data_IF_444382258248
#
_entry.id   IF_444382258248
#
_cell.length_a   1.000
_cell.length_b   1.000
_cell.length_c   1.000
_cell.angle_alpha   90.00
_cell.angle_beta   90.00
_cell.angle_gamma   90.00
#
_symmetry.space_group_name_H-M   'P 1'
#
loop_
_entity.id
_entity.type
_entity.pdbx_description
1 polymer ?
#
# COMPACT_ATOMS: atom_id res chain seq x y z
N UNK A 1 -14.78 1.72 -25.55
CA UNK A 1 -14.20 2.66 -24.97
C UNK A 1 -14.70 4.25 -25.09
N UNK A 2 -14.27 4.88 -24.23
CA UNK A 2 -14.53 6.19 -24.48
C UNK A 2 -13.86 7.25 -25.90
N UNK A 3 -12.68 6.38 -26.24
CA UNK A 3 -11.71 7.11 -26.97
C UNK A 3 -12.65 6.14 -28.44
N UNK A 4 -12.76 5.39 -28.49
CA UNK A 4 -13.63 4.44 -29.83
C UNK A 4 -14.56 5.33 -30.34
N UNK A 5 -15.58 5.64 -29.03
CA UNK A 5 -16.57 6.65 -29.33
C UNK A 5 -16.42 7.84 -29.87
N UNK A 6 -15.60 8.79 -28.85
CA UNK A 6 -14.94 9.74 -29.65
C UNK A 6 -14.53 9.88 -31.33
N UNK A 7 -13.92 8.45 -31.45
CA UNK A 7 -13.17 8.72 -32.41
C UNK A 7 -14.18 8.34 -33.93
N UNK A 8 -15.24 7.33 -32.95
CA UNK A 8 -16.40 7.18 -34.24
C UNK A 8 -17.38 7.89 -34.58
N UNK A 9 -18.00 8.85 -33.29
CA UNK A 9 -19.11 9.47 -33.31
C UNK A 9 -18.67 10.87 -33.36
N UNK A 10 -17.53 11.06 -32.87
CA UNK A 10 -16.81 12.56 -32.72
C UNK A 10 -17.93 13.83 -32.89
N UNK A 11 -18.11 13.77 -34.09
CA UNK A 11 -17.90 14.83 -34.86
C UNK A 11 -19.83 15.34 -34.82
N UNK A 12 -20.31 14.14 -34.07
CA UNK A 12 -21.55 14.87 -34.03
C UNK A 12 -22.00 14.79 -32.48
N UNK A 13 -21.32 14.58 -31.32
CA UNK A 13 -21.15 14.73 -30.17
C UNK A 13 -21.52 15.75 -29.66
N UNK A 14 -22.43 16.42 -28.71
CA UNK A 14 -22.95 17.92 -28.45
C UNK A 14 -21.91 18.11 -27.54
N UNK A 15 -20.54 17.25 -26.54
CA UNK A 15 -19.91 17.45 -25.72
C UNK A 15 -18.89 18.35 -26.74
N UNK A 16 -18.15 17.95 -27.65
CA UNK A 16 -17.14 18.47 -28.34
C UNK A 16 -17.76 19.68 -28.44
N UNK A 17 -18.75 20.39 -28.82
CA UNK A 17 -19.23 22.11 -29.35
C UNK A 17 -19.32 22.69 -27.78
N UNK A 18 -19.61 21.94 -26.59
CA UNK A 18 -19.94 22.57 -25.56
C UNK A 18 -18.39 22.99 -24.66
N UNK A 19 -17.38 22.03 -24.95
CA UNK A 19 -16.25 22.40 -24.72
C UNK A 19 -15.18 23.55 -25.36
N UNK A 20 -15.03 24.53 -24.53
CA UNK A 20 -14.40 25.97 -25.84
C UNK A 20 -13.02 26.03 -24.89
N UNK A 21 -12.22 25.36 -23.54
CA UNK A 21 -11.07 25.16 -23.40
C UNK A 21 -10.95 23.97 -22.60
N UNK A 22 -9.86 23.19 -22.99
CA UNK A 22 -9.43 22.17 -21.93
C UNK A 22 -8.12 22.56 -21.05
N UNK A 23 -8.16 22.33 -20.01
CA UNK A 23 -7.11 22.34 -18.79
C UNK A 23 -6.43 21.31 -18.27
N UNK A 24 -5.56 20.61 -18.58
CA UNK A 24 -5.13 19.16 -17.68
C UNK A 24 -4.25 19.68 -17.03
N UNK A 25 -3.71 19.08 -15.64
CA UNK A 25 -3.33 19.19 -14.67
C UNK A 25 -2.31 17.87 -14.51
N UNK A 26 -1.00 17.40 -14.08
CA UNK A 26 -0.37 16.34 -14.02
C UNK A 26 -0.18 15.74 -15.32
N UNK A 27 -0.28 16.47 -16.39
CA UNK A 27 -0.24 15.51 -17.77
C UNK A 27 0.96 14.58 -17.95
N UNK A 28 1.92 14.28 -17.25
CA UNK A 28 3.17 13.53 -17.23
C UNK A 28 2.36 12.07 -16.77
N UNK A 29 1.35 12.34 -16.10
CA UNK A 29 0.27 11.31 -15.30
C UNK A 29 -0.13 10.26 -16.28
N UNK A 30 -0.70 10.84 -17.70
CA UNK A 30 -1.81 10.15 -18.50
C UNK A 30 -0.87 9.46 -19.38
N UNK A 31 -1.78 7.91 -18.99
CA UNK A 31 -1.68 7.33 -20.25
C UNK A 31 -2.47 7.46 -21.90
N UNK A 32 -1.70 6.67 -22.55
CA UNK A 32 -2.15 6.70 -24.44
C UNK A 32 -3.64 7.41 -24.49
N UNK A 33 -4.74 6.65 -23.87
CA UNK A 33 -5.67 6.53 -24.03
C UNK A 33 -6.68 7.88 -23.19
N UNK A 34 -5.73 8.54 -22.30
CA UNK A 34 -6.28 9.36 -21.50
C UNK A 34 -5.90 10.78 -22.84
N UNK A 35 -4.65 10.63 -23.11
CA UNK A 35 -3.88 11.75 -24.05
C UNK A 35 -4.66 11.58 -25.49
N UNK A 36 -5.23 10.28 -26.10
CA UNK A 36 -5.71 10.81 -26.82
C UNK A 36 -7.49 11.23 -26.66
N UNK A 37 -7.86 10.92 -25.79
CA UNK A 37 -9.04 11.24 -25.43
C UNK A 37 -9.37 12.89 -25.58
N UNK A 38 -8.43 13.55 -25.02
CA UNK A 38 -8.35 15.09 -24.54
C UNK A 38 -7.70 15.71 -25.78
N UNK A 39 -6.98 15.19 -26.99
CA UNK A 39 -6.67 15.43 -28.50
C UNK A 39 -8.14 15.19 -29.25
N UNK A 40 -9.39 14.46 -29.08
CA UNK A 40 -9.96 14.83 -29.96
C UNK A 40 -11.10 15.57 -29.14
N UNK A 41 -11.26 15.60 -27.59
CA UNK A 41 -12.04 16.72 -27.53
C UNK A 41 -11.56 17.81 -27.62
N UNK A 42 -10.13 18.48 -27.99
CA UNK A 42 -9.80 19.99 -28.56
C UNK A 42 -9.69 20.09 -29.78
N UNK A 43 -9.90 18.82 -30.48
CA UNK A 43 -9.94 18.93 -32.02
C UNK A 43 -11.02 19.89 -32.54
N UNK A 44 -11.83 20.47 -32.37
CA UNK A 44 -12.50 21.37 -32.75
C UNK A 44 -12.28 22.79 -32.72
N UNK A 45 -11.23 23.07 -31.60
CA UNK A 45 -11.22 24.47 -31.01
C UNK A 45 -9.85 24.35 -30.74
N UNK A 46 -8.89 23.68 -30.44
CA UNK A 46 -7.11 23.55 -30.44
C UNK A 46 -6.85 24.23 -29.05
N UNK A 47 -7.74 24.61 -28.69
CA UNK A 47 -7.84 25.01 -27.24
C UNK A 47 -7.43 24.39 -25.87
N UNK A 48 -6.65 23.91 -25.97
CA UNK A 48 -5.71 22.69 -25.18
C UNK A 48 -4.72 23.10 -24.13
N UNK A 49 -4.42 23.46 -22.99
CA UNK A 49 -3.56 24.03 -22.35
C UNK A 49 -3.20 22.17 -21.30
N UNK A 50 -1.62 22.30 -20.97
CA UNK A 50 -1.73 21.11 -20.44
C UNK A 50 -0.64 21.69 -19.41
N UNK A 51 -0.36 21.59 -18.32
CA UNK A 51 0.61 21.39 -17.12
C UNK A 51 1.24 20.22 -16.42
N UNK A 52 2.34 20.08 -15.79
CA UNK A 52 2.90 19.19 -15.67
C UNK A 52 4.47 19.27 -15.78
N UNK A 53 4.98 18.21 -15.04
CA UNK A 53 6.57 18.04 -14.85
C UNK A 53 7.10 16.31 -15.53
N UNK A 54 7.66 16.21 -16.34
CA UNK A 54 8.32 14.61 -16.97
C UNK A 54 9.10 14.24 -15.48
N UNK A 55 9.62 15.00 -14.57
CA UNK A 55 10.62 14.74 -13.61
C UNK A 55 9.87 13.91 -12.87
N UNK A 56 8.25 14.24 -12.56
CA UNK A 56 7.43 13.64 -11.64
C UNK A 56 6.44 12.76 -11.88
N UNK A 57 6.72 12.19 -13.24
CA UNK A 57 5.62 10.86 -13.79
C UNK A 57 6.24 9.64 -13.50
N UNK A 58 6.02 8.99 -12.12
CA UNK A 58 6.35 8.05 -11.23
C UNK A 58 4.78 6.63 -11.36
N UNK A 59 4.30 6.84 -12.07
CA UNK A 59 3.25 6.33 -12.44
C UNK A 59 3.30 5.25 -13.85
N UNK A 60 4.21 4.99 -13.78
CA UNK A 60 4.30 4.12 -15.07
C UNK A 60 3.79 2.87 -15.30
N UNK A 61 3.64 2.40 -14.10
CA UNK A 61 3.28 1.09 -13.44
C UNK A 61 1.59 1.29 -13.76
N UNK A 62 1.23 2.32 -13.51
CA UNK A 62 -0.19 2.40 -13.66
C UNK A 62 -0.95 2.97 -15.45
N UNK A 63 0.27 3.03 -16.60
CA UNK A 63 0.91 2.75 -17.79
C UNK A 63 0.46 3.99 -17.57
N UNK A 64 1.02 5.44 -17.13
CA UNK A 64 1.53 6.63 -17.59
C UNK A 64 2.44 6.78 -18.37
N UNK A 65 2.53 8.02 -19.30
CA UNK A 65 3.72 7.64 -20.69
C UNK A 65 4.30 9.45 -20.61
N UNK A 66 5.04 9.35 -19.91
CA UNK A 66 6.05 10.85 -19.68
C UNK A 66 6.25 11.51 -21.29
N UNK A 67 6.30 10.46 -22.22
CA UNK A 67 6.51 10.95 -23.30
C UNK A 67 5.09 11.77 -23.94
N UNK A 68 4.25 11.80 -23.43
CA UNK A 68 2.79 12.57 -23.45
C UNK A 68 2.97 13.99 -23.94
N UNK A 69 3.79 14.30 -22.27
CA UNK A 69 4.38 15.89 -22.03
C UNK A 69 5.29 16.39 -22.70
N UNK A 70 6.44 15.23 -23.33
CA UNK A 70 7.87 15.59 -24.27
C UNK A 70 7.08 16.20 -25.35
N UNK A 71 6.25 15.25 -25.88
CA UNK A 71 5.98 15.06 -27.27
C UNK A 71 4.38 16.24 -27.90
N UNK A 72 4.26 16.76 -26.66
CA UNK A 72 2.73 17.68 -26.87
C UNK A 72 3.42 18.66 -27.22
N UNK A 73 4.36 19.60 -27.18
CA UNK A 73 4.68 20.84 -28.09
C UNK A 73 4.79 20.55 -29.37
N UNK A 74 5.47 19.37 -29.94
CA UNK A 74 5.58 19.26 -31.39
C UNK A 74 4.36 19.26 -31.74
N UNK A 75 3.79 18.22 -31.51
CA UNK A 75 2.59 17.33 -31.96
C UNK A 75 1.02 18.42 -31.92
N UNK A 76 1.00 19.10 -30.97
CA UNK A 76 0.42 20.26 -31.02
C UNK A 76 0.44 21.76 -31.62
N UNK A 77 1.89 22.16 -31.82
CA UNK A 77 2.33 23.27 -32.04
C UNK A 77 2.44 24.11 -30.82
N UNK A 78 2.22 23.64 -29.83
CA UNK A 78 2.18 24.29 -28.28
C UNK A 78 3.25 25.41 -27.87
N UNK A 79 2.71 26.29 -27.73
CA UNK A 79 3.93 27.45 -26.50
C UNK A 79 4.83 26.42 -25.39
N UNK A 80 5.07 26.39 -25.24
CA UNK A 80 5.95 25.97 -23.74
C UNK A 80 6.01 27.04 -22.94
N UNK A 81 5.77 27.06 -21.59
CA UNK A 81 6.52 28.13 -20.58
C UNK A 81 6.84 27.18 -19.25
N UNK A 82 8.34 27.49 -18.92
CA UNK A 82 8.96 27.05 -17.76
C UNK A 82 8.29 27.88 -16.47
N UNK A 83 7.89 26.99 -15.31
CA UNK A 83 8.18 27.81 -13.97
C UNK A 83 9.18 26.98 -13.17
N UNK A 84 9.70 27.60 -13.03
CA UNK A 84 11.14 27.57 -12.22
C UNK A 84 11.29 28.00 -11.45
N UNK A 85 10.74 29.11 -10.95
CA UNK A 85 10.79 29.35 -9.36
C UNK A 85 9.98 28.18 -8.14
N UNK A 86 10.58 28.03 -7.36
CA UNK A 86 10.06 27.44 -6.09
C UNK A 86 9.74 27.93 -4.88
N UNK A 87 8.57 27.95 -4.12
CA UNK A 87 7.75 28.89 -3.30
C UNK A 87 7.90 27.76 -1.86
N UNK A 88 8.32 26.45 -2.39
CA UNK A 88 8.12 25.24 -1.12
C UNK A 88 10.01 24.73 -0.56
N UNK A 89 10.52 24.95 -0.94
CA UNK A 89 11.71 24.13 -0.38
C UNK A 89 12.88 25.11 -0.44
N UNK A 90 13.65 24.91 0.36
CA UNK A 90 15.06 25.81 0.38
C UNK A 90 15.99 25.47 -0.59
N UNK A 91 16.67 26.58 -1.41
CA UNK A 91 18.16 26.65 -1.82
C UNK A 91 18.41 25.18 -2.22
N UNK A 92 18.98 25.13 -0.97
CA UNK A 92 20.00 23.21 -0.71
C UNK A 92 19.28 22.06 -1.41
N UNK A 93 17.90 22.10 -0.93
CA UNK A 93 16.95 20.79 -1.59
C UNK A 93 16.93 20.98 -2.72
N UNK A 94 16.35 22.07 -3.31
CA UNK A 94 16.33 21.96 -5.08
C UNK A 94 17.88 21.60 -5.76
N UNK A 95 18.94 22.22 -4.87
CA UNK A 95 19.90 22.01 -5.73
C UNK A 95 20.14 20.52 -5.73
N UNK A 96 20.18 19.87 -4.65
CA UNK A 96 19.87 18.49 -4.29
C UNK A 96 19.24 17.47 -5.64
N UNK A 97 17.93 18.07 -6.19
CA UNK A 97 17.02 17.47 -7.21
C UNK A 97 17.59 18.08 -8.29
N UNK A 98 17.84 19.39 -8.61
CA UNK A 98 18.43 20.04 -9.98
C UNK A 98 19.46 18.74 -10.31
N UNK A 99 20.78 18.25 -9.28
CA UNK A 99 21.62 17.54 -9.75
C UNK A 99 20.89 15.84 -9.91
N UNK A 100 20.20 15.61 -8.78
CA UNK A 100 19.68 14.19 -9.13
C UNK A 100 19.31 14.01 -10.41
N UNK A 101 18.04 15.26 -11.17
CA UNK A 101 17.40 14.85 -12.56
C UNK A 101 18.07 15.62 -13.58
N UNK A 102 19.09 15.82 -13.68
CA UNK A 102 19.94 16.14 -14.73
C UNK A 102 21.01 14.40 -15.04
N UNK A 103 20.70 13.60 -14.40
CA UNK A 103 21.13 12.28 -15.18
C UNK A 103 20.14 11.51 -16.19
N UNK A 104 18.71 12.15 -16.09
CA UNK A 104 17.96 12.30 -17.12
C UNK A 104 18.69 12.18 -18.01
N UNK A 105 18.36 11.39 -19.17
CA UNK A 105 19.06 11.65 -20.64
C UNK A 105 17.58 12.36 -21.86
N UNK A 106 16.15 12.58 -21.39
CA UNK A 106 15.14 12.84 -22.13
C UNK A 106 14.27 13.69 -21.01
N UNK A 107 14.51 15.22 -20.93
CA UNK A 107 13.41 15.99 -20.15
C UNK A 107 13.49 17.16 -20.89
N UNK A 108 12.93 17.83 -20.01
CA UNK A 108 12.83 19.25 -20.19
C UNK A 108 14.15 19.92 -19.76
N UNK A 109 14.53 20.73 -20.47
CA UNK A 109 15.74 21.21 -19.62
C UNK A 109 14.80 22.97 -18.80
N UNK A 110 15.05 22.45 -17.38
CA UNK A 110 15.01 23.54 -16.74
C UNK A 110 15.64 23.62 -15.33
N UNK A 111 15.72 24.21 -14.83
CA UNK A 111 16.64 24.70 -13.43
C UNK A 111 15.73 25.46 -12.43
N UNK A 112 15.40 24.99 -11.53
CA UNK A 112 14.70 24.82 -10.28
C UNK A 112 15.45 26.33 -9.41
N UNK A 113 14.90 27.41 -9.03
CA UNK A 113 15.39 27.74 -7.96
C UNK A 113 14.77 28.37 -6.71
N UNK A 114 15.08 28.90 -5.86
CA UNK A 114 13.91 29.83 -4.74
C UNK A 114 14.70 31.04 -4.13
N UNK A 115 14.17 31.86 -3.65
CA UNK A 115 14.23 32.67 -2.80
C UNK A 115 13.88 32.70 -1.27
N UNK A 116 13.56 31.48 -0.78
CA UNK A 116 13.47 31.10 0.32
C UNK A 116 14.80 31.33 1.27
N UNK A 117 14.89 31.74 2.27
CA UNK A 117 15.93 31.95 3.10
C UNK A 117 17.37 30.29 2.75
N UNK A 118 18.41 30.43 2.86
CA UNK A 118 19.04 29.15 3.40
C UNK A 118 18.82 28.00 4.11
N UNK A 119 18.70 26.74 4.05
CA UNK A 119 17.88 26.06 5.01
C UNK A 119 19.58 24.92 5.29
N UNK A 120 18.88 23.99 5.91
CA UNK A 120 19.88 22.55 6.33
C UNK A 120 19.80 21.61 4.54
N UNK A 121 21.20 21.58 4.40
CA UNK A 121 21.70 20.09 3.66
C UNK A 121 20.67 19.10 3.43
N UNK A 122 20.33 18.18 2.91
CA UNK A 122 19.72 16.83 2.75
C UNK A 122 21.06 16.32 3.36
N UNK A 123 20.59 15.41 4.12
CA UNK A 123 21.83 14.45 4.67
C UNK A 123 21.45 12.71 4.18
N UNK A 124 22.50 11.86 3.48
CA UNK A 124 22.24 10.72 3.74
C UNK A 124 22.67 9.86 4.85
N UNK A 125 21.99 8.97 5.37
CA UNK A 125 22.16 7.82 5.96
C UNK A 125 22.50 6.91 5.31
N UNK A 126 23.39 5.93 5.19
CA UNK A 126 23.58 5.00 5.44
C UNK A 126 23.83 3.74 5.95
N UNK A 127 22.66 2.84 6.13
CA UNK A 127 22.17 1.82 7.35
C UNK A 127 22.20 0.62 7.36
N UNK A 128 22.55 -0.35 7.71
CA UNK A 128 22.58 -1.97 7.82
C UNK A 128 21.51 -2.89 7.31
N UNK A 129 20.09 -2.22 7.94
CA UNK A 129 19.21 -2.98 8.48
C UNK A 129 17.76 -2.22 8.18
N UNK A 130 16.56 -2.40 8.39
CA UNK A 130 15.72 -1.60 8.95
C UNK A 130 15.15 -1.17 9.96
N UNK A 131 15.49 -1.90 11.06
CA UNK A 131 15.89 -1.79 12.33
C UNK A 131 16.57 -0.45 12.78
N UNK A 132 17.73 -0.10 12.30
CA UNK A 132 18.65 0.83 12.65
C UNK A 132 18.23 2.22 11.81
N UNK A 133 17.53 1.79 10.71
CA UNK A 133 16.45 2.93 10.01
C UNK A 133 15.38 3.58 10.61
N UNK A 134 14.89 2.73 11.06
CA UNK A 134 13.83 3.16 12.56
C UNK A 134 14.47 3.93 13.26
N UNK A 135 15.10 3.03 14.06
CA UNK A 135 16.14 3.64 14.90
C UNK A 135 16.34 5.22 14.88
N UNK A 136 16.95 5.49 13.76
CA UNK A 136 17.47 7.14 12.85
C UNK A 136 16.58 7.58 12.96
N UNK A 137 15.64 7.09 12.41
CA UNK A 137 14.38 8.01 11.99
C UNK A 137 13.48 8.58 13.74
N UNK A 138 13.70 7.48 14.59
CA UNK A 138 13.16 8.12 15.73
C UNK A 138 13.99 9.38 15.96
N UNK A 139 15.02 8.90 16.47
CA UNK A 139 15.89 10.14 17.40
C UNK A 139 15.90 11.45 16.66
N UNK A 140 15.66 11.20 15.30
CA UNK A 140 15.55 12.76 14.29
C UNK A 140 14.76 12.75 15.10
N UNK A 141 13.50 12.57 14.74
CA UNK A 141 11.86 12.93 15.14
C UNK A 141 12.20 13.77 16.44
N UNK A 142 12.40 12.91 17.57
CA UNK A 142 12.30 13.07 19.05
C UNK A 142 13.85 14.55 18.70
N UNK A 143 14.64 14.46 18.34
CA UNK A 143 15.72 15.80 18.15
C UNK A 143 14.84 16.90 18.03
N UNK A 144 14.00 17.03 16.74
CA UNK A 144 13.59 17.99 15.96
C UNK A 144 12.06 18.39 17.04
N UNK A 145 11.45 17.51 18.04
CA UNK A 145 10.60 18.13 18.73
C UNK A 145 11.48 18.17 19.87
N UNK A 146 12.56 18.17 20.63
CA UNK A 146 13.17 19.40 21.59
C UNK A 146 13.30 20.37 20.84
N UNK A 147 14.18 20.72 19.99
CA UNK A 147 13.90 21.85 18.96
C UNK A 147 12.31 22.68 18.96
N UNK A 148 11.71 22.03 19.33
CA UNK A 148 10.11 22.75 19.27
C UNK A 148 9.46 22.85 18.07
N UNK A 149 9.80 21.27 16.88
CA UNK A 149 9.09 21.20 16.13
C UNK A 149 7.64 20.68 16.13
N UNK A 150 6.44 20.53 16.14
CA UNK A 150 5.10 19.71 16.30
C UNK A 150 5.71 18.56 15.07
N UNK A 151 4.67 17.75 15.40
CA UNK A 151 4.66 16.71 15.09
C UNK A 151 4.10 16.49 13.44
N UNK A 152 3.04 17.06 13.53
CA UNK A 152 2.59 17.39 11.76
C UNK A 152 3.25 18.66 11.05
N UNK A 153 3.95 18.95 11.41
CA UNK A 153 4.78 19.49 10.72
C UNK A 153 5.88 18.62 10.22
N UNK A 154 6.39 17.14 10.34
CA UNK A 154 7.23 16.42 10.31
C UNK A 154 6.41 15.52 9.56
N UNK A 155 7.40 14.69 7.84
CA UNK A 155 6.63 13.50 7.72
C UNK A 155 7.87 12.85 7.49
N UNK A 156 7.84 11.27 6.88
CA UNK A 156 8.07 10.31 6.62
C UNK A 156 7.68 9.84 5.28
N UNK A 157 8.18 9.68 4.11
CA UNK A 157 8.30 9.55 3.15
C UNK A 157 8.98 8.13 2.49
N UNK A 158 8.23 7.10 2.15
CA UNK A 158 8.68 5.97 1.67
C UNK A 158 8.37 5.33 0.55
N UNK A 159 8.95 4.93 -0.20
CA UNK A 159 8.78 4.17 -1.52
C UNK A 159 7.37 3.11 -1.60
N UNK A 160 7.12 1.80 -0.76
CA UNK A 160 6.29 1.19 -0.40
C UNK A 160 6.14 1.16 1.43
N UNK A 161 4.44 0.21 1.35
CA UNK A 161 3.88 0.05 2.87
C UNK A 161 5.05 -0.42 3.81
N UNK A 162 5.93 -1.22 2.78
CA UNK A 162 6.80 -2.03 3.51
C UNK A 162 7.85 -1.97 4.18
N UNK A 163 8.58 -1.06 3.86
CA UNK A 163 9.59 0.13 4.38
C UNK A 163 9.14 0.67 5.91
N UNK A 164 8.08 1.24 5.45
CA UNK A 164 7.07 1.92 7.31
C UNK A 164 6.93 0.95 8.21
N UNK A 165 7.20 -0.69 7.93
CA UNK A 165 5.95 -1.33 8.67
C UNK A 165 6.83 -1.44 10.00
N UNK A 166 8.64 -1.56 10.19
CA UNK A 166 9.29 -1.44 11.64
C UNK A 166 9.23 -0.11 12.00
N UNK A 167 8.99 0.83 11.60
CA UNK A 167 9.03 1.74 11.61
C UNK A 167 8.00 2.39 12.58
N UNK A 168 6.36 1.76 11.78
CA UNK A 168 5.36 2.32 12.80
C UNK A 168 5.83 1.23 14.17
N UNK A 169 6.21 0.00 14.10
CA UNK A 169 6.15 -0.80 15.03
C UNK A 169 7.31 0.17 16.37
N UNK A 170 8.37 1.04 16.19
CA UNK A 170 9.11 1.18 16.72
C UNK A 170 8.46 3.04 17.43
N UNK A 171 7.98 3.46 16.50
CA UNK A 171 7.29 4.99 16.58
C UNK A 171 5.78 4.10 18.02
N UNK A 172 5.21 3.50 17.63
CA UNK A 172 4.01 2.92 18.65
C UNK A 172 4.71 2.71 19.80
N UNK A 173 6.27 2.14 19.79
CA UNK A 173 6.58 1.28 20.69
C UNK A 173 7.13 2.55 22.01
N UNK A 174 7.93 3.52 21.19
CA UNK A 174 7.99 5.43 21.80
C UNK A 174 7.00 5.83 21.63
N UNK A 175 5.69 5.78 21.55
CA UNK A 175 4.47 6.60 22.21
C UNK A 175 4.34 7.81 20.98
N UNK A 176 4.87 7.76 19.62
CA UNK A 176 4.41 8.46 18.95
C UNK A 176 3.15 8.67 18.05
N UNK A 177 2.43 9.49 18.26
CA UNK A 177 0.72 9.09 17.25
C UNK A 177 1.41 9.35 15.72
N UNK A 178 1.08 8.54 15.08
CA UNK A 178 1.45 9.01 13.37
C UNK A 178 0.22 8.62 12.58
N UNK A 179 0.18 9.14 11.26
CA UNK A 179 -1.19 8.81 10.60
C UNK A 179 0.00 8.65 9.18
N UNK A 180 -0.97 7.31 8.64
CA UNK A 180 -0.74 6.89 7.20
C UNK A 180 -1.01 7.60 6.40
N UNK A 181 -1.34 8.52 5.16
CA UNK A 181 -1.74 8.68 4.57
C UNK A 181 -1.61 7.95 3.01
N UNK A 182 -2.50 7.50 2.20
CA UNK A 182 -2.78 6.76 0.89
C UNK A 182 -2.18 5.39 1.25
N UNK A 183 -2.94 4.85 1.79
CA UNK A 183 -3.31 3.48 1.91
C UNK A 183 -3.75 2.32 3.01
N UNK A 184 -3.97 1.36 3.16
CA UNK A 184 -4.54 0.49 4.31
C UNK A 184 -2.99 -0.09 4.72
N UNK A 185 -2.78 0.26 5.96
CA UNK A 185 -1.94 -0.12 6.98
C UNK A 185 -1.32 -1.74 6.38
N UNK A 186 0.40 -1.63 6.63
CA UNK A 186 0.72 -3.19 6.06
C UNK A 186 0.20 -4.24 6.72
N UNK A 187 -0.43 -4.25 8.07
CA UNK A 187 -0.76 -5.44 8.85
C UNK A 187 -2.51 -5.85 8.87
N UNK A 188 -3.04 -4.32 8.08
CA UNK A 188 -4.37 -4.53 8.26
C UNK A 188 -4.43 -5.00 6.76
N UNK A 189 -3.71 -5.29 5.68
CA UNK A 189 -3.98 -5.81 4.89
C UNK A 189 -4.86 -7.03 4.93
N UNK A 190 -5.78 -7.08 3.55
CA UNK A 190 -6.90 -8.44 3.87
C UNK A 190 -5.32 -9.47 4.03
N UNK A 191 -4.64 -10.17 2.88
CA UNK A 191 -3.94 -10.99 2.58
C UNK A 191 -2.44 -11.28 4.10
N UNK A 192 -2.57 -9.89 4.53
CA UNK A 192 -1.54 -10.18 5.62
C UNK A 192 -2.62 -10.50 6.92
N UNK A 193 -3.79 -10.16 7.02
CA UNK A 193 -4.68 -10.38 8.23
C UNK A 193 -5.17 -11.90 7.72
N UNK A 194 -5.12 -11.97 6.76
CA UNK A 194 -5.41 -13.93 6.11
C UNK A 194 -4.54 -14.77 6.55
N UNK A 195 -3.08 -14.79 6.53
CA UNK A 195 -1.93 -15.31 6.75
C UNK A 195 -1.80 -15.27 8.57
N UNK A 196 -2.12 -13.96 9.27
CA UNK A 196 -2.06 -13.91 10.30
C UNK A 196 -3.01 -14.35 11.41
N UNK A 197 -4.28 -14.96 10.66
CA UNK A 197 -5.60 -16.15 11.18
C UNK A 197 -5.52 -17.38 11.50
N UNK A 198 -4.13 -17.76 10.88
CA UNK A 198 -3.58 -18.53 10.90
C UNK A 198 -3.30 -19.36 12.32
N UNK A 199 -2.28 -18.13 11.96
CA UNK A 199 -1.48 -18.32 13.61
C UNK A 199 -2.43 -17.91 14.76
N UNK A 200 -3.57 -16.61 14.46
CA UNK A 200 -4.31 -16.85 16.25
C UNK A 200 -4.84 -18.07 15.87
N UNK A 201 -5.55 -18.34 15.40
CA UNK A 201 -6.48 -20.22 15.88
C UNK A 201 -5.11 -21.09 16.33
N UNK A 202 -4.22 -20.81 16.27
CA UNK A 202 -3.38 -21.91 16.94
C UNK A 202 -3.09 -21.24 18.62
N UNK A 203 -3.07 -20.04 18.38
CA UNK A 203 -2.32 -19.55 20.07
C UNK A 203 -3.94 -19.63 20.32
N UNK A 204 -5.46 -18.80 20.07
CA UNK A 204 -6.27 -18.93 20.58
C UNK A 204 -7.48 -19.75 20.11
N UNK A 205 -7.95 -20.97 20.04
CA UNK A 205 -8.59 -21.82 19.00
C UNK A 205 -10.03 -21.48 19.12
N UNK A 206 -10.01 -20.27 20.10
CA UNK A 206 -11.47 -19.78 19.98
C UNK A 206 -11.65 -18.04 19.90
N UNK A 207 -10.65 -17.46 19.02
CA UNK A 207 -10.72 -16.69 18.22
C UNK A 207 -11.53 -16.63 16.93
N UNK A 208 -12.97 -16.61 17.39
CA UNK A 208 -14.15 -16.26 16.51
C UNK A 208 -13.69 -15.10 14.78
N UNK A 209 -13.50 -14.85 15.35
CA UNK A 209 -12.99 -13.98 14.34
C UNK A 209 -12.21 -14.18 13.10
N UNK A 210 -10.56 -14.65 13.59
CA UNK A 210 -9.55 -15.88 12.86
C UNK A 210 -10.53 -16.57 12.18
N UNK A 211 -11.28 -17.62 13.25
CA UNK A 211 -11.73 -18.36 12.45
C UNK A 211 -12.57 -18.58 11.03
N UNK A 212 -13.53 -17.10 11.57
CA UNK A 212 -14.49 -16.64 10.72
C UNK A 212 -13.78 -16.24 9.21
N UNK A 213 -12.79 -15.36 9.06
CA UNK A 213 -11.75 -15.03 8.49
C UNK A 213 -11.55 -16.22 7.59
N UNK A 214 -10.95 -17.55 8.19
CA UNK A 214 -10.31 -18.99 7.35
C UNK A 214 -11.39 -19.36 7.04
N UNK A 215 -12.76 -19.47 7.57
CA UNK A 215 -13.61 -20.51 6.95
C UNK A 215 -14.26 -19.58 5.36
N UNK A 216 -14.71 -18.25 5.40
CA UNK A 216 -14.76 -17.49 4.50
C UNK A 216 -13.82 -17.50 3.49
N UNK A 217 -12.48 -18.09 3.31
CA UNK A 217 -11.64 -18.26 2.36
C UNK A 217 -12.25 -19.30 1.32
N UNK A 218 -12.96 -20.50 1.83
CA UNK A 218 -14.09 -21.75 1.48
C UNK A 218 -14.36 -21.47 0.45
N UNK A 219 -14.59 -21.68 -0.85
CA UNK A 219 -15.65 -21.41 -1.92
C UNK A 219 -17.20 -22.15 -1.08
N UNK A 220 -17.86 -21.25 -1.53
CA UNK A 220 -19.55 -21.24 -0.81
C UNK A 220 -19.63 -21.34 0.78
N UNK A 221 -18.57 -21.19 1.19
CA UNK A 221 -19.10 -20.99 3.11
C UNK A 221 -19.31 -19.03 2.83
N UNK A 222 -20.17 -18.94 3.43
CA UNK A 222 -20.80 -17.62 4.03
C UNK A 222 -20.86 -17.94 5.46
N UNK A 223 -21.03 -16.67 6.07
CA UNK A 223 -21.45 -15.89 7.40
C UNK A 223 -22.15 -17.57 8.00
N UNK A 224 -23.58 -17.50 7.89
CA UNK A 224 -24.05 -18.48 8.70
C UNK A 224 -23.61 -20.35 8.48
N UNK A 225 -22.55 -20.50 7.52
CA UNK A 225 -22.41 -21.84 7.55
C UNK A 225 -20.97 -21.79 8.72
N UNK A 226 -20.16 -20.50 7.96
CA UNK A 226 -19.05 -20.29 9.41
C UNK A 226 -19.04 -20.56 10.45
N UNK A 227 -20.20 -19.86 11.31
CA UNK A 227 -20.60 -19.44 12.10
C UNK A 227 -21.40 -20.80 12.54
N UNK A 228 -21.86 -21.79 11.82
CA UNK A 228 -22.09 -22.93 12.60
C UNK A 228 -20.76 -24.37 12.55
N UNK A 229 -20.31 -23.78 11.71
CA UNK A 229 -19.03 -24.81 11.84
C UNK A 229 -17.90 -24.06 13.35
N UNK A 230 -17.60 -22.96 13.42
CA UNK A 230 -17.47 -22.37 14.41
C UNK A 230 -17.73 -22.65 15.61
N UNK A 231 -19.16 -23.12 15.75
CA UNK A 231 -20.16 -23.39 16.93
C UNK A 231 -19.74 -24.72 17.25
N UNK A 232 -19.59 -25.88 16.75
CA UNK A 232 -18.95 -27.02 16.87
C UNK A 232 -17.55 -26.94 16.88
N UNK A 233 -16.81 -26.51 16.71
CA UNK A 233 -15.29 -25.88 17.31
C UNK A 233 -15.56 -25.59 18.75
N UNK A 234 -16.12 -24.77 18.82
CA UNK A 234 -16.66 -24.20 20.52
C UNK A 234 -17.06 -25.00 21.17
N UNK A 235 -18.15 -25.87 21.02
CA UNK A 235 -18.59 -26.68 21.92
C UNK A 235 -17.84 -28.13 22.22
N UNK A 236 -17.20 -28.61 21.18
CA UNK A 236 -16.16 -30.01 21.65
C UNK A 236 -15.05 -29.30 22.04
N UNK A 237 -14.64 -27.82 22.18
CA UNK A 237 -13.51 -27.43 22.61
C UNK A 237 -12.32 -28.33 21.84
N UNK A 238 -12.62 -28.71 20.37
CA UNK A 238 -11.68 -29.31 20.02
C UNK A 238 -10.72 -28.59 18.68
N UNK A 239 -9.75 -28.47 19.66
CA UNK A 239 -8.36 -27.80 18.84
C UNK A 239 -7.82 -28.90 18.32
N UNK A 240 -8.34 -30.42 18.37
CA UNK A 240 -7.86 -31.42 17.40
C UNK A 240 -9.21 -31.44 15.66
N UNK A 241 -8.65 -30.63 14.99
CA UNK A 241 -8.80 -30.40 13.15
C UNK A 241 -8.59 -32.05 12.88
N UNK A 242 -9.19 -33.06 13.41
CA UNK A 242 -9.05 -34.06 12.88
C UNK A 242 -10.35 -33.99 12.12
N UNK A 243 -9.94 -34.66 10.97
CA UNK A 243 -10.48 -34.79 9.48
C UNK A 243 -11.76 -36.13 10.01
N UNK A 244 -11.75 -36.50 10.95
CA UNK A 244 -13.01 -37.54 11.21
C UNK A 244 -14.26 -36.95 12.17
N UNK A 245 -14.37 -35.96 12.40
CA UNK A 245 -15.86 -35.16 12.78
C UNK A 245 -16.48 -35.14 11.84
N UNK A 246 -17.88 -35.85 11.93
CA UNK A 246 -18.77 -35.89 11.23
C UNK A 246 -19.89 -35.22 11.10
N UNK A 247 -19.71 -34.40 12.64
CA UNK A 247 -20.75 -33.32 11.99
C UNK A 247 -20.32 -32.34 11.35
N UNK A 248 -18.68 -31.61 11.23
CA UNK A 248 -18.35 -30.86 10.48
C UNK A 248 -18.64 -31.46 8.90
N UNK A 249 -17.89 -32.83 8.65
CA UNK A 249 -17.85 -33.48 7.69
C UNK A 249 -19.81 -32.96 6.69
N UNK A 250 -20.37 -33.00 7.57
CA UNK A 250 -21.85 -32.71 6.85
C UNK A 250 -22.49 -31.33 6.97
N UNK A 251 -21.51 -30.18 7.68
CA UNK A 251 -22.00 -28.93 7.24
C UNK A 251 -20.90 -28.14 6.14
N UNK A 252 -19.53 -28.96 5.73
CA UNK A 252 -19.23 -28.39 4.85
C UNK A 252 -19.60 -28.51 3.16
N UNK A 253 -19.98 -28.05 2.63
CA UNK A 253 -20.08 -27.23 1.37
C UNK A 253 -19.36 -28.72 -0.14
N UNK A 254 -20.01 -29.73 -0.62
CA UNK A 254 -19.42 -30.59 -1.50
C UNK A 254 -18.01 -29.54 -2.03
N UNK A 255 -18.54 -28.73 -2.61
CA UNK A 255 -17.60 -27.97 -3.32
C UNK A 255 -16.66 -27.20 -2.75
N UNK A 256 -16.22 -27.29 -1.49
CA UNK A 256 -15.23 -26.79 -0.41
C UNK A 256 -14.12 -28.10 0.20
N UNK A 257 -14.69 -28.81 0.20
CA UNK A 257 -13.90 -30.16 0.56
C UNK A 257 -12.70 -30.08 0.73
N UNK A 258 -11.83 -30.19 -0.91
CA UNK A 258 -11.19 -30.63 -1.22
C UNK A 258 -10.08 -29.30 -0.23
N UNK A 259 -10.46 -28.08 -0.21
CA UNK A 259 -9.84 -26.41 0.17
C UNK A 259 -10.08 -26.89 1.73
N UNK A 260 -10.87 -27.02 2.11
CA UNK A 260 -11.04 -27.69 3.62
C UNK A 260 -10.31 -28.20 4.05
N UNK A 261 -9.54 -29.94 3.44
CA UNK A 261 -9.17 -30.64 3.34
C UNK A 261 -7.61 -30.09 3.73
N UNK A 262 -7.06 -29.29 3.07
CA UNK A 262 -5.74 -28.87 1.82
C UNK A 262 -5.63 -27.70 3.33
N UNK A 263 -6.63 -26.33 3.84
CA UNK A 263 -6.49 -25.87 4.97
C UNK A 263 -6.23 -26.38 5.84
N UNK A 264 -7.33 -27.39 7.08
CA UNK A 264 -7.08 -28.57 7.81
C UNK A 264 -5.71 -29.10 7.69
N UNK A 265 -5.24 -29.82 6.63
CA UNK A 265 -3.75 -30.33 6.50
C UNK A 265 -2.71 -29.08 7.19
N UNK A 266 -2.94 -28.34 6.72
CA UNK A 266 -1.75 -27.26 6.73
C UNK A 266 -1.86 -26.66 7.69
N UNK A 267 -2.99 -26.58 8.56
CA UNK A 267 -3.47 -26.29 10.20
C UNK A 267 -2.57 -27.17 11.03
N UNK A 268 -2.68 -28.71 10.83
CA UNK A 268 -2.03 -29.54 11.34
C UNK A 268 -0.63 -29.75 10.70
N UNK A 269 0.12 -29.17 9.87
CA UNK A 269 1.59 -28.83 10.05
C UNK A 269 2.22 -28.01 10.80
N UNK A 270 1.42 -26.76 11.41
CA UNK A 270 1.73 -25.73 12.03
C UNK A 270 1.76 -26.44 13.01
N UNK A 271 1.65 -27.76 14.49
CA UNK A 271 1.50 -27.89 15.41
C UNK A 271 2.53 -28.51 16.05
N UNK A 272 3.17 -28.35 14.83
CA UNK A 272 4.67 -28.45 15.23
C UNK A 272 5.59 -27.84 16.63
N UNK A 273 6.19 -28.47 17.68
CA UNK A 273 6.42 -27.51 18.61
C UNK A 273 7.74 -26.86 18.56
N UNK A 274 8.28 -26.63 17.47
CA UNK A 274 9.56 -26.19 17.11
C UNK A 274 9.57 -25.21 15.87
N UNK A 275 8.82 -24.89 15.67
CA UNK A 275 8.13 -23.92 14.79
C UNK A 275 8.19 -22.34 15.03
N UNK A 276 9.03 -21.67 14.17
CA UNK A 276 8.96 -20.22 14.33
C UNK A 276 8.10 -19.25 13.67
N UNK A 277 7.74 -18.43 14.24
CA UNK A 277 6.57 -17.27 13.91
C UNK A 277 6.61 -17.11 11.74
N UNK A 278 8.26 -17.41 11.40
CA UNK A 278 8.44 -16.77 10.01
C UNK A 278 7.71 -18.52 9.50
N UNK A 279 8.71 -19.47 9.80
CA UNK A 279 8.07 -20.95 9.30
C UNK A 279 7.12 -21.21 9.30
N UNK A 280 5.65 -20.87 10.54
CA UNK A 280 4.66 -20.93 10.67
C UNK A 280 3.98 -20.31 8.81
N UNK A 281 4.96 -18.71 8.99
CA UNK A 281 3.84 -18.36 7.68
C UNK A 281 4.22 -18.91 6.29
N UNK A 282 6.29 -19.16 6.65
CA UNK A 282 5.99 -19.78 4.97
C UNK A 282 4.95 -20.89 4.64
N UNK A 283 4.49 -22.29 5.90
CA UNK A 283 4.32 -22.88 5.89
C UNK A 283 2.31 -22.83 5.25
N UNK A 284 1.82 -21.80 6.02
CA UNK A 284 0.64 -21.12 5.43
C UNK A 284 0.58 -20.92 3.91
N UNK A 285 1.62 -19.89 3.86
CA UNK A 285 1.50 -19.06 2.06
C UNK A 285 1.90 -20.47 1.27
N UNK A 286 2.87 -21.49 1.67
CA UNK A 286 3.02 -22.39 0.48
C UNK A 286 1.98 -23.50 0.11
N UNK A 287 1.66 -23.79 1.37
CA UNK A 287 0.47 -25.13 2.03
C UNK A 287 -0.89 -25.44 1.74
N UNK A 288 -1.54 -23.71 1.32
CA UNK A 288 -2.77 -22.79 1.18
C UNK A 288 -2.85 -21.87 0.46
N UNK A 289 -2.24 -20.81 1.00
CA UNK A 289 -2.29 -19.84 0.73
C UNK A 289 -1.98 -19.01 -0.51
N UNK A 290 -0.75 -19.46 -0.88
CA UNK A 290 -0.84 -18.97 -2.37
C UNK A 290 -1.88 -19.20 -3.47
N UNK A 291 -2.29 -20.14 -3.75
CA UNK A 291 -3.03 -20.31 -4.58
C UNK A 291 -4.81 -19.34 -4.10
N UNK A 292 -4.81 -19.53 -3.29
CA UNK A 292 -6.18 -18.45 -2.55
C UNK A 292 -5.97 -17.37 -3.10
N UNK A 293 -4.42 -16.56 -2.59
CA UNK A 293 -3.98 -15.07 -3.21
C UNK A 293 -4.23 -14.66 -4.44
N UNK A 294 -3.72 -15.62 -5.46
CA UNK A 294 -3.66 -15.61 -6.93
C UNK A 294 -4.91 -15.89 -7.54
N UNK A 295 -6.31 -16.40 -6.73
CA UNK A 295 -7.47 -16.35 -7.26
C UNK A 295 -8.03 -15.03 -6.69
N UNK A 296 -7.88 -14.27 -5.82
CA UNK A 296 -8.91 -13.38 -5.04
C UNK A 296 -8.05 -11.95 -5.58
N UNK A 297 -6.69 -12.01 -5.69
CA UNK A 297 -6.34 -10.12 -5.56
C UNK A 297 -5.57 -10.36 -7.29
N UNK A 298 -5.87 -9.37 -8.17
CA UNK A 298 -5.50 -8.80 -9.24
C UNK A 298 -3.31 -8.98 -9.52
N UNK A 299 -3.57 -8.42 -8.39
CA UNK A 299 -1.76 -7.83 -8.00
C UNK A 299 -1.33 -8.80 -6.91
N UNK A 300 -1.38 -10.12 -7.02
CA UNK A 300 -0.66 -11.27 -6.27
C UNK A 300 0.72 -11.31 -6.49
N UNK A 301 1.61 -11.01 -7.65
CA UNK A 301 2.28 -10.61 -7.44
C UNK A 301 3.22 -9.86 -6.16
N UNK A 302 3.01 -8.41 -6.11
CA UNK A 302 3.35 -7.23 -5.30
C UNK A 302 3.15 -8.06 -4.39
N UNK A 303 1.93 -8.94 -3.85
CA UNK A 303 1.37 -9.36 -2.37
C UNK A 303 2.19 -10.33 -1.68
N UNK A 304 3.26 -10.92 -2.78
CA UNK A 304 4.43 -11.83 -2.88
C UNK A 304 5.17 -11.63 -1.77
N UNK A 305 5.87 -9.84 -2.29
CA UNK A 305 7.02 -9.55 -1.51
C UNK A 305 6.37 -9.17 -0.50
N UNK A 306 5.12 -8.38 -0.15
CA UNK A 306 4.36 -8.57 1.51
C UNK A 306 4.62 -9.56 2.58
N UNK A 307 4.30 -10.75 2.08
CA UNK A 307 4.62 -12.26 2.55
C UNK A 307 5.69 -12.43 3.25
N UNK A 308 6.67 -12.21 1.89
CA UNK A 308 8.01 -12.49 2.11
C UNK A 308 9.09 -11.43 3.03
N UNK A 309 8.08 -10.16 3.39
CA UNK A 309 8.75 -9.25 4.69
C UNK A 309 7.99 -9.71 5.63
N UNK A 310 6.29 -10.11 5.49
CA UNK A 310 5.94 -10.64 7.18
C UNK A 310 6.96 -11.83 7.53
N UNK A 311 7.34 -13.20 6.48
CA UNK A 311 8.10 -13.77 6.95
C UNK A 311 9.25 -12.87 7.47
N UNK A 312 10.13 -12.35 6.76
CA UNK A 312 11.54 -11.36 7.67
C UNK A 312 11.31 -10.93 8.76
N UNK A 313 10.25 -9.95 8.84
CA UNK A 313 10.13 -9.72 9.90
C UNK A 313 9.25 -10.06 11.43
N UNK A 314 8.73 -11.08 10.81
CA UNK A 314 8.45 -12.11 12.25
C UNK A 314 9.64 -13.35 12.76
N UNK A 315 10.72 -13.51 11.87
CA UNK A 315 11.78 -13.84 12.33
C UNK A 315 12.17 -13.01 13.57
N UNK A 316 11.98 -12.12 13.91
CA UNK A 316 12.69 -11.31 14.65
C UNK A 316 12.44 -11.80 16.16
N UNK A 317 10.95 -12.91 16.25
CA UNK A 317 10.45 -13.06 17.04
C UNK A 317 10.34 -14.47 17.11
N UNK A 318 11.13 -15.17 18.46
CA UNK A 318 11.35 -16.59 19.10
C UNK A 318 9.82 -17.06 19.08
N UNK A 319 9.12 -16.30 20.13
CA UNK A 319 7.55 -17.22 20.14
C UNK A 319 5.86 -16.32 19.60
N UNK A 320 5.32 -17.40 18.98
CA UNK A 320 4.18 -17.08 18.68
C UNK A 320 3.52 -16.02 19.39
N UNK A 321 3.22 -16.28 20.73
CA UNK A 321 2.69 -14.85 21.33
C UNK A 321 3.56 -13.90 21.38
N UNK A 322 4.76 -13.49 21.67
CA UNK A 322 5.80 -12.27 21.51
C UNK A 322 5.45 -11.80 19.72
N UNK A 323 5.03 -12.04 18.87
CA UNK A 323 4.58 -12.00 17.34
C UNK A 323 3.39 -11.52 17.44
N UNK A 324 2.21 -12.34 17.85
CA UNK A 324 0.94 -11.82 18.12
C UNK A 324 0.63 -10.72 18.77
N UNK A 325 1.64 -10.42 19.80
CA UNK A 325 1.02 -9.32 21.33
C UNK A 325 1.73 -8.01 20.29
N UNK A 326 2.72 -7.95 19.31
CA UNK A 326 2.80 -6.90 18.70
C UNK A 326 2.43 -6.67 17.59
N UNK A 327 1.75 -7.71 16.86
CA UNK A 327 0.66 -7.09 16.17
C UNK A 327 -0.64 -6.81 16.39
N UNK A 328 -0.95 -7.08 17.51
CA UNK A 328 -2.19 -6.91 17.94
C UNK A 328 -1.49 -4.93 18.88
N UNK A 329 -0.49 -4.26 19.12
CA UNK A 329 -0.23 -3.57 19.80
C UNK A 329 -0.07 -2.36 18.59
N UNK A 330 0.31 -3.00 17.45
CA UNK A 330 0.82 -2.09 16.23
C UNK A 330 -1.09 -1.94 15.52
N UNK A 331 -1.70 -2.26 15.76
CA UNK A 331 -3.27 -2.82 15.13
C UNK A 331 -3.97 -1.63 15.86
N UNK A 332 -3.75 -1.48 17.51
CA UNK A 332 -4.45 -0.49 18.54
C UNK A 332 -4.10 0.78 18.40
N UNK A 333 -2.88 1.34 17.76
CA UNK A 333 -2.11 2.46 18.26
C UNK A 333 -2.38 3.62 17.23
N UNK A 334 -3.44 2.94 15.84
CA UNK A 334 -3.20 3.90 14.73
C UNK A 334 -4.56 4.34 14.46
N UNK A 335 -4.94 5.78 14.86
CA UNK A 335 -5.69 6.67 14.36
C UNK A 335 -5.92 6.37 12.91
N UNK A 336 -7.07 6.58 12.44
CA UNK A 336 -7.24 5.98 11.02
C UNK A 336 -8.02 7.79 10.46
N UNK A 337 -7.40 8.21 9.14
CA UNK A 337 -7.94 9.15 8.09
C UNK A 337 -9.16 10.02 9.03
N UNK A 338 -10.51 8.84 9.23
CA UNK A 338 -11.94 8.70 9.36
C UNK A 338 -11.90 10.01 11.02
N UNK A 339 -10.92 9.30 11.99
CA UNK A 339 -10.79 9.48 13.23
C UNK A 339 -9.81 10.72 13.39
N UNK A 340 -9.39 11.00 12.93
CA UNK A 340 -8.05 12.00 12.92
C UNK A 340 -8.99 13.79 12.75
N UNK A 341 -10.13 14.03 12.15
CA UNK A 341 -10.99 14.74 11.97
C UNK A 341 -11.63 15.75 13.67
N UNK A 342 -11.31 14.43 14.57
CA UNK A 342 -12.39 14.86 15.56
C UNK A 342 -11.12 14.96 16.92
N UNK A 343 -9.38 14.86 16.59
CA UNK A 343 -9.01 15.35 17.94
C UNK A 343 -7.76 16.21 17.25
N UNK A 344 -7.59 17.16 18.06
CA UNK A 344 -6.30 18.23 18.22
C UNK A 344 -5.05 17.55 18.58
N UNK A 345 -4.95 16.55 18.55
CA UNK A 345 -3.85 15.85 18.62
C UNK A 345 -2.59 15.36 17.46
N UNK A 346 -1.83 16.19 17.42
CA UNK A 346 -0.52 16.71 16.88
C UNK A 346 0.28 15.17 16.33
N UNK A 347 0.10 14.57 15.30
CA UNK A 347 0.66 13.57 14.48
C UNK A 347 1.47 13.57 13.29
N UNK A 348 2.52 12.55 13.16
CA UNK A 348 3.62 12.37 12.39
C UNK A 348 2.86 11.81 11.17
N UNK A 349 3.21 12.49 9.79
CA UNK A 349 2.22 12.11 8.46
C UNK A 349 3.67 10.84 7.83
N UNK A 350 2.97 10.00 8.02
CA UNK A 350 3.96 8.49 7.29
C UNK A 350 3.06 8.78 5.79
N UNK A 351 3.25 8.73 4.76
CA UNK A 351 2.99 8.60 3.08
C UNK A 351 4.13 8.07 2.23
N UNK A 352 3.63 7.62 1.02
CA UNK A 352 3.80 7.28 0.08
C UNK A 352 4.25 8.04 -1.22
#
# INVERSE_FOLDING_TARGET
NWLELLLKYGEGLPLKKQLQYILVDEYQDTNHIQAGILEELAKPHQNLMVVGDDAQSIYSWRGADFRNILEFPEKNKAQVYHLEQNYRSSPEILNAANLSINHNTRQFEKNLFSELPPGEKPVVHQLWDSSDEAEVVLNQLLALRDEGLSLDEMSVLYRNHIQAAVLQVVLTQAGIPFMVHSGVKFFEQAHIKDLTSFLKVLYNPLDEIAWMRLLRMLPGIGNTTANRIFMVFREQQAVRLTQENETLQKLIPAKSREEWQTMTGCLRNLLRDDLTPSEMIGIVYRDFYREVMYSEFENAVMRENDVQYLQEFSANYRSLEGFLNELSLVGSSIITDQEADDQDQENLTLTT
#
